data_IF_276356208084
#
_entry.id   IF_276356208084
#
_cell.length_a   1.000
_cell.length_b   1.000
_cell.length_c   1.000
_cell.angle_alpha   90.00
_cell.angle_beta   90.00
_cell.angle_gamma   90.00
#
_symmetry.space_group_name_H-M   'P 1'
#
loop_
_entity.id
_entity.type
_entity.pdbx_description
1 polymer ?
#
# COMPACT_ATOMS: atom_id res chain seq x y z
N UNK A 1 -39.01 14.33 -18.97
CA UNK A 1 -38.57 13.60 -17.93
C UNK A 1 -37.74 12.13 -17.91
N UNK A 2 -36.78 11.88 -18.03
CA UNK A 2 -35.63 10.91 -18.50
C UNK A 2 -35.78 9.84 -17.52
N UNK A 3 -36.72 8.29 -17.68
CA UNK A 3 -36.85 7.89 -16.75
C UNK A 3 -36.29 6.32 -17.80
N UNK A 4 -34.69 6.10 -17.40
CA UNK A 4 -34.04 4.94 -18.11
C UNK A 4 -33.02 5.30 -17.49
N UNK A 5 -32.72 4.70 -16.22
CA UNK A 5 -31.21 4.36 -15.58
C UNK A 5 -31.35 3.03 -14.79
N UNK A 6 -31.65 2.08 -15.67
CA UNK A 6 -31.74 0.66 -15.53
C UNK A 6 -30.27 0.09 -15.22
N UNK A 7 -30.12 -0.38 -13.89
CA UNK A 7 -29.54 -0.48 -13.10
C UNK A 7 -28.11 -1.50 -13.78
N UNK A 8 -26.88 -0.58 -13.81
CA UNK A 8 -25.86 -1.34 -14.23
C UNK A 8 -24.77 -2.12 -12.96
N UNK A 9 -24.99 -3.68 -13.37
CA UNK A 9 -23.94 -4.35 -12.70
C UNK A 9 -22.88 -3.48 -12.12
N UNK A 10 -22.47 -2.79 -10.97
CA UNK A 10 -21.08 -2.56 -10.44
C UNK A 10 -20.10 -3.82 -10.72
N UNK A 11 -19.75 -4.42 -11.55
CA UNK A 11 -19.23 -5.81 -11.87
C UNK A 11 -17.77 -5.22 -11.13
N UNK A 12 -17.74 -5.53 -10.04
CA UNK A 12 -16.86 -5.28 -9.18
C UNK A 12 -15.04 -5.67 -10.09
N UNK A 13 -14.73 -5.08 -10.42
CA UNK A 13 -13.20 -5.43 -11.26
C UNK A 13 -12.60 -6.29 -10.35
N UNK A 14 -12.34 -5.94 -9.01
CA UNK A 14 -12.01 -6.97 -8.34
C UNK A 14 -12.24 -8.31 -7.95
N UNK A 15 -13.46 -8.51 -8.20
CA UNK A 15 -14.39 -10.18 -7.59
C UNK A 15 -13.37 -11.20 -9.16
N UNK A 16 -12.70 -10.68 -9.99
CA UNK A 16 -12.44 -11.89 -11.36
C UNK A 16 -11.40 -11.91 -11.46
N UNK A 17 -10.01 -11.58 -10.29
CA UNK A 17 -8.78 -11.85 -10.30
C UNK A 17 -8.81 -13.07 -9.02
N UNK A 18 -9.96 -13.57 -8.91
CA UNK A 18 -9.58 -14.78 -7.33
C UNK A 18 -9.56 -15.86 -8.35
N UNK A 19 -9.82 -16.17 -9.60
CA UNK A 19 -9.44 -17.28 -10.66
C UNK A 19 -8.68 -17.36 -11.32
N UNK A 20 -7.41 -17.47 -11.04
CA UNK A 20 -6.41 -17.99 -11.82
C UNK A 20 -5.06 -18.04 -11.21
N UNK A 21 -4.66 -17.83 -9.54
CA UNK A 21 -3.39 -18.28 -9.43
C UNK A 21 -2.36 -19.46 -9.44
N UNK A 22 -2.37 -18.98 -10.78
CA UNK A 22 -1.14 -19.63 -11.86
C UNK A 22 -0.17 -20.53 -10.48
N UNK A 23 0.07 -21.89 -10.78
CA UNK A 23 1.23 -22.19 -9.52
C UNK A 23 2.22 -21.38 -9.40
N UNK A 24 2.51 -21.08 -9.76
CA UNK A 24 3.86 -19.43 -9.76
C UNK A 24 3.32 -18.49 -8.73
N UNK A 25 1.99 -17.75 -9.46
CA UNK A 25 1.72 -16.99 -7.84
C UNK A 25 1.97 -17.66 -6.59
N UNK A 26 0.96 -18.56 -6.33
CA UNK A 26 0.92 -19.26 -4.98
C UNK A 26 2.66 -19.69 -4.30
N UNK A 27 3.26 -19.99 -5.26
CA UNK A 27 4.80 -20.16 -5.24
C UNK A 27 5.71 -19.31 -4.93
N UNK A 28 5.43 -17.90 -5.30
CA UNK A 28 5.41 -16.50 -4.98
C UNK A 28 4.96 -16.24 -3.80
N UNK A 29 3.94 -16.52 -3.37
CA UNK A 29 3.13 -15.77 -1.94
C UNK A 29 4.06 -16.90 -0.45
N UNK A 30 4.25 -17.99 -1.22
CA UNK A 30 5.17 -18.89 -0.35
C UNK A 30 6.77 -18.33 0.24
N UNK A 31 7.07 -18.00 -1.19
CA UNK A 31 8.27 -17.75 -1.05
C UNK A 31 8.83 -16.22 -0.58
N UNK A 32 7.61 -15.19 -0.69
CA UNK A 32 7.60 -13.85 0.08
C UNK A 32 7.49 -13.93 1.92
N UNK A 33 6.75 -15.02 2.04
CA UNK A 33 6.38 -15.41 3.24
C UNK A 33 7.77 -16.11 4.33
N UNK A 34 8.24 -16.90 2.98
CA UNK A 34 9.06 -18.03 3.91
C UNK A 34 11.10 -17.26 3.43
N UNK A 35 10.92 -16.07 2.26
CA UNK A 35 12.20 -15.92 2.34
C UNK A 35 12.32 -14.61 2.94
N UNK A 36 11.12 -14.49 4.44
CA UNK A 36 11.33 -13.38 5.73
C UNK A 36 11.32 -14.14 6.76
N UNK A 37 12.01 -15.52 6.54
CA UNK A 37 12.05 -16.64 7.69
C UNK A 37 13.28 -17.17 8.32
N UNK A 38 13.78 -16.62 9.45
CA UNK A 38 14.88 -17.04 9.90
C UNK A 38 15.59 -18.78 9.08
N UNK A 39 14.42 -19.74 8.96
CA UNK A 39 14.56 -21.07 8.71
C UNK A 39 15.17 -21.06 6.63
N UNK A 40 15.32 -20.66 6.30
CA UNK A 40 14.64 -20.14 4.54
C UNK A 40 16.73 -19.80 4.27
N UNK A 41 17.29 -18.90 5.27
CA UNK A 41 18.45 -18.23 5.31
C UNK A 41 19.54 -19.52 6.07
N UNK A 42 19.14 -20.15 6.80
CA UNK A 42 19.43 -21.70 7.86
C UNK A 42 19.57 -22.50 6.69
N UNK A 43 18.86 -22.79 5.68
CA UNK A 43 18.52 -23.48 4.54
C UNK A 43 19.48 -23.09 3.44
N UNK A 44 19.26 -22.13 3.16
CA UNK A 44 20.11 -21.56 1.94
C UNK A 44 21.96 -21.26 1.93
N UNK A 45 22.29 -21.22 3.66
CA UNK A 45 23.43 -21.07 3.75
C UNK A 45 23.93 -22.60 4.30
N UNK A 46 22.99 -23.38 4.85
CA UNK A 46 23.58 -24.99 4.33
C UNK A 46 23.89 -25.43 3.32
N UNK A 47 22.76 -25.28 2.83
CA UNK A 47 23.28 -25.51 1.03
C UNK A 47 24.63 -24.68 0.14
N UNK A 48 24.69 -24.06 1.09
CA UNK A 48 26.24 -23.22 0.30
C UNK A 48 27.23 -23.66 0.81
N UNK A 49 27.22 -24.07 2.54
CA UNK A 49 28.37 -25.23 2.81
C UNK A 49 28.23 -26.83 2.67
N UNK A 50 26.96 -27.26 2.40
CA UNK A 50 27.63 -28.51 1.87
C UNK A 50 28.02 -28.14 0.38
N UNK A 51 27.65 -27.74 -0.83
CA UNK A 51 28.29 -27.08 -2.14
C UNK A 51 29.84 -26.93 -1.95
N UNK A 52 30.22 -25.45 -1.00
CA UNK A 52 31.31 -25.44 -0.68
C UNK A 52 32.65 -26.48 -0.30
N UNK A 53 31.66 -27.56 0.31
CA UNK A 53 32.61 -28.80 0.99
C UNK A 53 32.68 -29.37 -0.15
N UNK A 54 31.36 -29.78 -0.99
CA UNK A 54 31.92 -30.69 -2.38
C UNK A 54 33.01 -29.65 -3.28
N UNK A 55 33.03 -28.62 -3.27
CA UNK A 55 33.79 -28.16 -3.94
C UNK A 55 35.28 -27.93 -3.32
N UNK A 56 35.38 -27.79 -2.18
CA UNK A 56 36.66 -27.86 -1.24
C UNK A 56 37.84 -29.51 -1.74
N UNK A 57 36.88 -30.08 -2.12
CA UNK A 57 37.09 -31.37 -2.42
C UNK A 57 38.20 -31.75 -3.90
N UNK A 58 37.70 -31.10 -4.39
CA UNK A 58 38.09 -30.67 -5.61
C UNK A 58 39.81 -30.03 -5.67
N UNK A 59 40.55 -30.62 -5.92
CA UNK A 59 42.01 -29.84 -6.04
C UNK A 59 42.04 -28.42 -6.48
N UNK A 60 42.26 -27.17 -5.75
CA UNK A 60 42.37 -26.07 -5.99
C UNK A 60 41.78 -25.21 -6.69
N UNK A 61 40.70 -25.27 -6.47
CA UNK A 61 39.16 -24.70 -6.70
C UNK A 61 38.84 -22.87 -7.13
N UNK A 62 39.63 -22.04 -6.40
CA UNK A 62 39.38 -20.05 -6.80
C UNK A 62 40.71 -19.77 -6.48
N UNK A 63 42.21 -20.11 -8.01
CA UNK A 63 42.34 -19.20 -7.79
C UNK A 63 42.17 -17.78 -8.84
N UNK A 64 42.68 -16.60 -8.59
CA UNK A 64 42.44 -15.40 -9.35
C UNK A 64 41.16 -16.02 -10.75
N UNK A 65 40.52 -15.53 -11.19
CA UNK A 65 39.40 -14.41 -10.75
C UNK A 65 38.09 -15.17 -10.09
N UNK A 66 38.21 -15.27 -9.07
CA UNK A 66 37.41 -15.53 -8.01
C UNK A 66 35.99 -15.79 -8.88
N UNK A 67 35.16 -17.08 -9.01
CA UNK A 67 34.20 -17.41 -9.88
C UNK A 67 33.26 -17.10 -8.86
N UNK A 68 33.39 -18.15 -7.82
CA UNK A 68 32.75 -18.77 -7.10
C UNK A 68 31.71 -17.77 -6.34
N UNK A 69 32.95 -16.85 -5.48
CA UNK A 69 32.51 -15.76 -4.57
C UNK A 69 31.90 -14.71 -5.63
N UNK A 70 32.23 -14.41 -6.72
CA UNK A 70 31.32 -12.93 -7.97
C UNK A 70 29.85 -14.41 -8.06
N UNK A 71 29.69 -15.58 -8.12
CA UNK A 71 28.55 -15.60 -8.29
C UNK A 71 27.52 -15.76 -7.31
N UNK A 72 28.09 -16.07 -6.14
CA UNK A 72 27.25 -16.04 -5.34
C UNK A 72 26.84 -14.40 -4.66
N UNK A 73 27.84 -13.54 -5.06
CA UNK A 73 27.46 -12.49 -4.78
C UNK A 73 26.12 -11.50 -5.90
N UNK A 74 26.24 -12.24 -6.98
CA UNK A 74 25.61 -11.40 -8.22
C UNK A 74 24.26 -12.14 -7.55
N UNK A 75 23.65 -13.57 -7.06
CA UNK A 75 22.83 -14.76 -6.97
C UNK A 75 22.92 -13.22 -5.51
N UNK A 76 23.11 -13.20 -4.51
CA UNK A 76 22.50 -12.25 -3.21
C UNK A 76 22.07 -11.25 -4.27
N UNK A 77 22.86 -10.18 -4.76
CA UNK A 77 22.28 -9.18 -5.20
C UNK A 77 20.81 -9.08 -6.00
N UNK A 78 20.77 -10.22 -6.84
CA UNK A 78 19.47 -10.16 -7.20
C UNK A 78 18.69 -10.48 -6.47
N UNK A 79 18.68 -11.73 -5.37
CA UNK A 79 17.83 -12.24 -4.27
C UNK A 79 17.49 -10.60 -4.03
N UNK A 80 18.36 -9.83 -3.40
CA UNK A 80 17.98 -8.52 -2.84
C UNK A 80 17.13 -7.84 -3.68
N UNK A 81 17.32 -7.46 -5.10
CA UNK A 81 16.13 -6.75 -5.89
C UNK A 81 15.17 -7.06 -5.76
N UNK A 82 14.69 -8.61 -5.83
CA UNK A 82 13.22 -9.04 -5.63
C UNK A 82 13.25 -9.01 -4.38
N UNK A 83 13.54 -8.99 -3.83
CA UNK A 83 13.04 -8.83 -2.04
C UNK A 83 12.36 -7.56 -2.37
N UNK A 84 13.29 -6.45 -2.70
CA UNK A 84 12.38 -4.64 -2.66
C UNK A 84 11.90 -4.57 -3.28
N UNK A 85 11.78 -5.54 -4.82
CA UNK A 85 10.23 -4.93 -5.48
C UNK A 85 9.20 -5.67 -4.70
N UNK A 86 8.89 -6.85 -4.11
CA UNK A 86 7.84 -7.32 -3.86
C UNK A 86 7.32 -6.34 -2.64
N UNK A 87 8.89 -5.91 -1.62
CA UNK A 87 8.50 -5.22 -0.14
C UNK A 87 7.41 -3.88 -0.54
N UNK A 88 8.20 -3.28 -1.94
CA UNK A 88 7.73 -1.65 -2.75
C UNK A 88 5.68 -2.85 -2.99
N UNK A 89 6.08 -2.98 -4.03
CA UNK A 89 4.60 -3.48 -4.28
C UNK A 89 3.51 -3.64 -3.13
N UNK A 90 3.83 -4.38 -1.96
CA UNK A 90 3.26 -4.09 -0.74
C UNK A 90 2.70 -3.33 -0.37
N UNK A 91 3.48 -2.59 0.12
CA UNK A 91 3.63 -0.66 0.25
C UNK A 91 2.52 -0.52 -0.65
N UNK A 92 2.89 -0.17 -1.51
CA UNK A 92 1.91 0.81 -2.46
C UNK A 92 0.51 -0.06 -2.43
N UNK A 93 0.16 -1.15 -2.40
CA UNK A 93 -1.18 -1.43 -2.13
C UNK A 93 -1.31 -0.87 -1.27
N UNK A 94 -1.11 -0.87 0.06
CA UNK A 94 -1.54 -0.43 1.62
C UNK A 94 -1.80 0.86 1.31
N UNK A 95 -0.48 1.82 0.88
CA UNK A 95 -0.91 3.07 0.86
C UNK A 95 -2.06 3.64 0.19
N UNK A 96 -2.56 2.42 -1.10
CA UNK A 96 -3.73 2.97 -1.79
C UNK A 96 -4.92 3.14 -1.76
N UNK A 97 -4.73 1.81 -0.21
CA UNK A 97 -5.96 1.38 0.26
C UNK A 97 -6.15 2.70 1.64
N UNK A 98 -4.71 3.19 2.28
CA UNK A 98 -4.82 4.44 3.29
C UNK A 98 -5.11 5.60 2.62
N UNK A 99 -4.87 5.91 1.10
CA UNK A 99 -5.45 7.01 0.23
C UNK A 99 -6.40 6.72 0.09
N UNK A 100 -6.86 5.97 0.34
CA UNK A 100 -9.17 5.99 -0.34
C UNK A 100 -9.73 6.55 1.08
N UNK A 101 -9.13 5.12 2.40
CA UNK A 101 -9.28 5.83 3.46
C UNK A 101 -9.65 7.38 3.94
N UNK A 102 -8.53 7.54 3.84
CA UNK A 102 -8.43 9.10 3.76
C UNK A 102 -8.68 10.43 3.09
N UNK A 103 -9.32 9.64 1.50
CA UNK A 103 -10.03 10.48 0.79
C UNK A 103 -11.67 10.63 1.16
N UNK A 104 -12.49 9.31 1.86
CA UNK A 104 -13.95 9.11 2.27
C UNK A 104 -14.07 9.85 3.73
N UNK A 105 -12.71 9.92 4.61
CA UNK A 105 -12.69 10.77 5.19
C UNK A 105 -12.67 12.17 5.50
N UNK A 106 -12.15 12.64 4.46
CA UNK A 106 -11.96 14.29 4.07
C UNK A 106 -12.95 14.89 2.99
N UNK A 107 -14.01 13.95 2.59
CA UNK A 107 -15.26 13.82 1.70
C UNK A 107 -16.67 14.32 3.29
N UNK A 108 -16.18 12.85 4.34
CA UNK A 108 -17.06 13.51 5.57
C UNK A 108 -16.57 14.74 5.86
N UNK A 109 -15.76 15.09 6.23
CA UNK A 109 -14.65 16.12 7.19
C UNK A 109 -15.45 17.13 6.40
N UNK A 110 -15.89 17.38 5.11
CA UNK A 110 -15.77 18.44 4.41
C UNK A 110 -18.02 18.84 3.91
N UNK A 111 -18.57 17.63 4.31
CA UNK A 111 -19.49 17.60 4.70
C UNK A 111 -19.86 18.24 6.08
N UNK A 112 -19.36 17.75 7.16
CA UNK A 112 -19.27 18.31 8.48
C UNK A 112 -18.95 20.04 8.77
N UNK A 113 -18.44 20.27 7.69
CA UNK A 113 -17.84 21.94 7.96
C UNK A 113 -18.91 22.27 6.52
N UNK A 114 -19.43 21.96 5.93
CA UNK A 114 -20.57 22.55 5.07
C UNK A 114 -21.71 22.95 5.67
N UNK A 115 -22.11 21.45 6.60
CA UNK A 115 -23.18 21.82 7.81
C UNK A 115 -23.05 23.02 8.96
N UNK A 116 -21.78 22.97 9.24
CA UNK A 116 -21.11 23.43 10.27
C UNK A 116 -21.25 25.63 9.79
N UNK A 117 -21.00 25.57 8.64
CA UNK A 117 -20.95 27.10 8.16
C UNK A 117 -22.79 27.03 7.72
N UNK A 118 -23.23 26.22 6.91
CA UNK A 118 -24.77 27.09 6.87
C UNK A 118 -25.60 27.13 8.59
N UNK A 119 -25.28 26.38 9.30
CA UNK A 119 -25.64 26.82 10.75
C UNK A 119 -25.06 28.42 11.45
N UNK A 120 -23.77 28.78 11.30
CA UNK A 120 -23.02 29.45 11.48
C UNK A 120 -24.18 30.91 10.60
N UNK A 121 -24.25 30.62 9.41
CA UNK A 121 -24.82 31.44 8.36
C UNK A 121 -26.13 31.79 8.87
N UNK A 122 -26.83 31.06 9.33
CA UNK A 122 -28.64 30.83 10.09
C UNK A 122 -28.50 31.65 11.63
N UNK A 123 -27.24 31.94 12.14
CA UNK A 123 -26.87 32.32 13.36
C UNK A 123 -26.65 33.60 13.09
N UNK A 124 -25.89 33.77 12.40
CA UNK A 124 -25.94 35.28 11.88
C UNK A 124 -27.13 36.15 11.14
N UNK A 125 -28.11 35.51 10.58
CA UNK A 125 -29.13 36.13 10.22
C UNK A 125 -29.42 36.26 10.87
N UNK A 126 -29.97 35.67 11.81
CA UNK A 126 -31.16 36.02 13.09
C UNK A 126 -30.93 36.42 14.23
N UNK A 127 -29.07 36.94 14.58
CA UNK A 127 -28.14 38.01 15.38
C UNK A 127 -28.50 39.55 14.21
N UNK A 128 -28.61 39.17 13.25
CA UNK A 128 -29.09 40.34 12.36
C UNK A 128 -30.81 40.92 12.59
N UNK A 129 -31.48 39.75 12.81
CA UNK A 129 -32.45 40.49 12.32
C UNK A 129 -33.20 40.65 14.23
N UNK A 130 -32.62 39.81 15.33
CA UNK A 130 -32.82 40.70 16.11
C UNK A 130 -32.28 42.02 16.57
N UNK A 131 -31.12 41.82 16.26
CA UNK A 131 -30.43 43.59 15.78
C UNK A 131 -31.39 44.87 15.61
N UNK A 132 -31.80 44.19 14.36
CA UNK A 132 -32.84 45.34 13.57
C UNK A 132 -33.99 45.11 14.11
N UNK A 133 -34.66 44.14 15.21
CA UNK A 133 -35.69 44.48 15.59
C UNK A 133 -35.94 45.15 17.08
N UNK A 134 -34.49 45.16 17.56
CA UNK A 134 -34.31 45.99 18.69
C UNK A 134 -34.41 46.96 18.95
N UNK A 135 -34.34 47.87 17.37
CA UNK A 135 -33.77 48.95 17.14
C UNK A 135 -32.20 49.78 17.11
N UNK A 136 -31.35 49.94 16.46
CA UNK A 136 -30.00 50.59 16.44
C UNK A 136 -30.27 51.53 18.07
N UNK A 137 -29.07 51.06 19.08
CA UNK A 137 -28.72 52.26 19.82
C UNK A 137 -28.09 53.53 19.28
N UNK A 138 -29.02 54.79 19.25
CA UNK A 138 -28.37 55.98 18.67
C UNK A 138 -27.03 55.68 18.81
N UNK A 139 -25.96 55.78 17.66
CA UNK A 139 -24.78 55.95 17.79
C UNK A 139 -24.69 57.47 17.87
N UNK A 140 -24.00 57.26 19.31
CA UNK A 140 -23.67 58.03 20.36
C UNK A 140 -22.66 58.98 19.91
N UNK A 141 -23.01 60.28 20.13
CA UNK A 141 -22.18 61.19 19.17
C UNK A 141 -21.15 62.20 20.23
#
# INVERSE_FOLDING_TARGET
>A
MSTDDAGRPLTNWHTSHTEQLTRGQRAADRLRNGMGSWTFIAVFVLFMLAWAAVNLTAVAWDPYPYILLNLFLSMLAGLQGAILLIAAKRQDAIAAALAQHDYDTNLAAKREIEELMEINRTQLQLLRELRSAAGDPPAAR
#
